data_IF_545077292325
#
_entry.id   IF_545077292325
#
_cell.length_a   1.000
_cell.length_b   1.000
_cell.length_c   1.000
_cell.angle_alpha   90.00
_cell.angle_beta   90.00
_cell.angle_gamma   90.00
#
_symmetry.space_group_name_H-M   'P 1'
#
loop_
_entity.id
_entity.type
_entity.pdbx_description
1 polymer ?
#
# COMPACT_ATOMS: atom_id res chain seq x y z
N UNK A 1 -23.49 45.66 15.90
CA UNK A 1 -23.02 44.17 16.31
C UNK A 1 -24.09 43.13 15.12
N UNK A 2 -24.87 43.82 14.45
CA UNK A 2 -25.53 42.88 13.21
C UNK A 2 -24.07 42.61 12.16
N UNK A 3 -23.06 43.54 12.28
CA UNK A 3 -21.90 43.75 11.30
C UNK A 3 -20.91 42.28 11.72
N UNK A 4 -20.97 42.46 13.02
CA UNK A 4 -20.31 40.95 13.75
C UNK A 4 -20.79 39.08 13.56
N UNK A 5 -21.91 39.44 13.63
CA UNK A 5 -22.67 38.17 12.82
C UNK A 5 -22.87 38.05 11.97
N UNK A 6 -22.78 38.80 10.94
CA UNK A 6 -22.25 38.19 9.71
C UNK A 6 -20.96 38.09 8.83
N UNK A 7 -20.13 38.70 9.41
CA UNK A 7 -18.65 37.94 9.12
C UNK A 7 -18.66 36.81 10.31
N UNK A 8 -19.13 36.40 11.46
CA UNK A 8 -19.05 35.51 11.65
C UNK A 8 -19.74 33.70 11.16
N UNK A 9 -20.80 34.44 10.45
CA UNK A 9 -21.22 33.55 9.78
C UNK A 9 -20.38 33.20 8.24
N UNK A 10 -19.72 34.11 7.86
CA UNK A 10 -19.11 34.35 6.29
C UNK A 10 -18.10 33.33 6.71
N UNK A 11 -17.29 33.36 7.63
CA UNK A 11 -16.03 32.53 7.99
C UNK A 11 -15.96 31.58 8.90
N UNK A 12 -17.19 31.19 9.24
CA UNK A 12 -17.58 29.47 9.88
C UNK A 12 -17.96 29.25 8.11
N UNK A 13 -19.02 29.47 7.16
CA UNK A 13 -18.87 28.77 6.03
C UNK A 13 -17.65 28.44 5.08
N UNK A 14 -17.06 29.95 5.03
CA UNK A 14 -15.94 29.27 4.64
C UNK A 14 -14.65 28.39 4.76
N UNK A 15 -14.93 28.21 6.66
CA UNK A 15 -14.08 27.17 6.69
C UNK A 15 -14.24 26.07 6.85
N UNK A 16 -15.83 25.57 6.38
CA UNK A 16 -16.90 24.15 6.30
C UNK A 16 -16.03 24.14 4.60
N UNK A 17 -16.34 25.08 3.81
CA UNK A 17 -15.81 24.79 2.77
C UNK A 17 -14.41 24.39 2.20
N UNK A 18 -13.10 24.99 3.08
CA UNK A 18 -12.29 24.42 3.11
C UNK A 18 -12.00 22.83 3.86
N UNK A 19 -12.53 22.74 4.51
CA UNK A 19 -12.76 21.61 5.12
C UNK A 19 -13.18 20.29 4.48
N UNK A 20 -14.19 20.96 3.67
CA UNK A 20 -14.55 19.76 2.99
C UNK A 20 -14.21 19.47 1.71
N UNK A 21 -13.61 20.39 1.25
CA UNK A 21 -13.00 20.58 -0.05
C UNK A 21 -11.27 19.25 -0.03
N UNK A 22 -10.81 19.81 1.20
CA UNK A 22 -9.52 18.36 1.42
C UNK A 22 -10.07 17.69 1.68
N UNK A 23 -10.69 17.27 2.41
CA UNK A 23 -11.44 16.15 2.49
C UNK A 23 -11.73 15.12 1.73
N UNK A 24 -12.15 15.76 0.59
CA UNK A 24 -13.03 15.38 -1.09
C UNK A 24 -11.78 15.15 -1.68
N UNK A 25 -10.70 16.09 -1.50
CA UNK A 25 -9.17 15.91 -2.14
C UNK A 25 -8.43 14.46 -1.59
N UNK A 26 -8.47 14.36 -0.58
CA UNK A 26 -7.77 13.19 0.16
C UNK A 26 -8.80 12.19 0.05
N UNK A 27 -9.76 11.98 -0.31
CA UNK A 27 -10.55 10.58 -0.91
C UNK A 27 -10.00 10.26 -2.30
N UNK A 28 -10.11 11.12 -3.01
CA UNK A 28 -9.86 11.06 -4.39
C UNK A 28 -8.44 11.04 -4.55
N UNK A 29 -7.24 11.17 -4.05
CA UNK A 29 -5.98 10.63 -3.77
C UNK A 29 -6.05 9.23 -3.32
N UNK A 30 -6.32 8.54 -2.50
CA UNK A 30 -6.79 7.62 -2.10
C UNK A 30 -7.22 6.63 -3.02
N UNK A 31 -7.99 7.15 -3.97
CA UNK A 31 -8.84 5.90 -4.21
C UNK A 31 -8.01 5.70 -5.52
N UNK A 32 -7.28 6.35 -5.61
CA UNK A 32 -5.99 6.78 -7.08
C UNK A 32 -5.12 4.99 -6.83
N UNK A 33 -4.39 5.13 -5.54
CA UNK A 33 -3.65 4.57 -5.06
C UNK A 33 -4.06 3.50 -4.10
N UNK A 34 -5.07 3.36 -4.18
CA UNK A 34 -5.42 2.37 -2.94
C UNK A 34 -5.62 0.68 -3.00
N UNK A 35 -6.12 0.70 -5.05
CA UNK A 35 -5.47 -0.88 -5.55
C UNK A 35 -4.07 -1.17 -5.42
N UNK A 36 -3.34 -0.67 -5.68
CA UNK A 36 -2.05 -0.89 -5.86
C UNK A 36 -1.37 -1.12 -4.22
N UNK A 37 -2.20 -0.47 -3.63
CA UNK A 37 -1.21 -0.04 -1.99
C UNK A 37 -2.15 -1.47 -1.06
N UNK A 38 -3.69 -1.65 -1.72
CA UNK A 38 -3.70 -3.29 -1.33
C UNK A 38 -2.93 -4.29 -1.59
N UNK A 39 -3.00 -4.53 -2.99
CA UNK A 39 -1.72 -5.36 -3.22
C UNK A 39 -0.19 -5.67 -2.86
N UNK A 40 0.42 -4.70 -2.76
CA UNK A 40 1.31 -4.30 -2.13
C UNK A 40 1.02 -5.27 -0.18
N UNK A 41 0.06 -4.66 0.52
CA UNK A 41 -0.19 -5.23 1.66
C UNK A 41 -0.69 -6.99 1.71
N UNK A 42 -1.42 -7.15 0.45
CA UNK A 42 -1.82 -8.69 0.16
C UNK A 42 -0.49 -9.35 -0.37
N UNK A 43 0.37 -8.93 -0.56
CA UNK A 43 2.01 -9.73 -0.77
C UNK A 43 2.43 -9.54 0.74
N UNK A 44 2.36 -9.00 1.03
CA UNK A 44 2.73 -8.96 2.96
C UNK A 44 1.93 -10.02 3.25
N UNK A 45 0.81 -10.38 3.52
CA UNK A 45 0.11 -11.35 4.34
C UNK A 45 0.30 -12.49 3.59
N UNK A 46 0.49 -12.66 2.56
CA UNK A 46 0.48 -14.06 1.72
C UNK A 46 2.06 -14.32 1.80
N UNK A 47 3.25 -13.41 1.72
CA UNK A 47 4.60 -14.04 2.78
C UNK A 47 4.76 -13.93 4.02
N UNK A 48 3.71 -13.75 4.74
CA UNK A 48 3.92 -14.42 6.26
C UNK A 48 3.05 -15.45 6.16
N UNK A 49 2.24 -15.96 5.45
CA UNK A 49 1.64 -17.41 5.31
C UNK A 49 2.37 -18.24 5.04
N UNK A 50 3.52 -17.28 4.34
CA UNK A 50 4.35 -18.53 3.27
C UNK A 50 5.51 -19.16 4.06
N UNK A 51 6.03 -18.11 5.27
CA UNK A 51 6.99 -17.91 6.14
C UNK A 51 6.05 -18.90 7.43
N UNK A 52 5.20 -19.10 7.51
CA UNK A 52 4.13 -19.50 8.76
C UNK A 52 3.90 -21.06 8.20
N UNK A 53 4.03 -21.68 7.30
CA UNK A 53 3.80 -22.69 6.75
C UNK A 53 5.08 -23.72 6.32
N UNK A 54 5.37 -23.21 6.31
CA UNK A 54 6.90 -24.30 5.35
C UNK A 54 8.29 -23.63 5.31
N UNK A 55 8.58 -22.31 5.94
CA UNK A 55 9.73 -21.85 5.41
C UNK A 55 10.06 -21.04 6.97
N UNK A 56 11.69 -21.12 6.91
CA UNK A 56 12.33 -20.17 7.99
C UNK A 56 12.56 -19.00 7.30
N UNK A 57 12.49 -17.94 8.70
CA UNK A 57 12.80 -16.42 8.65
C UNK A 57 14.31 -16.62 8.05
N UNK A 58 14.72 -15.51 7.84
CA UNK A 58 16.13 -15.17 7.48
C UNK A 58 16.64 -15.00 9.03
N UNK A 59 18.27 -15.26 8.99
CA UNK A 59 19.17 -14.86 10.12
C UNK A 59 18.94 -13.73 10.57
N UNK A 60 19.41 -13.26 11.53
CA UNK A 60 19.49 -11.74 12.10
C UNK A 60 20.86 -10.88 10.96
N UNK A 61 20.32 -9.82 10.42
CA UNK A 61 21.27 -9.28 9.63
C UNK A 61 21.32 -9.54 7.89
N UNK A 62 20.46 -10.67 7.43
CA UNK A 62 20.09 -11.23 6.51
C UNK A 62 18.84 -11.13 5.92
N UNK A 63 18.10 -10.56 5.03
CA UNK A 63 17.26 -10.77 3.84
C UNK A 63 16.59 -11.38 2.81
N UNK A 64 16.23 -11.82 2.16
CA UNK A 64 15.45 -12.72 1.51
C UNK A 64 14.20 -11.59 0.53
N UNK A 65 14.19 -12.20 -0.39
CA UNK A 65 12.90 -11.83 -1.80
C UNK A 65 12.50 -13.34 -1.83
N UNK A 66 11.19 -12.87 -1.44
CA UNK A 66 10.35 -13.62 -1.92
C UNK A 66 9.49 -13.54 -3.03
N UNK A 67 9.78 -13.76 -4.29
CA UNK A 67 9.05 -13.45 -5.54
C UNK A 67 7.35 -13.90 -5.77
N UNK A 68 6.41 -13.22 -6.57
CA UNK A 68 5.34 -13.77 -7.20
C UNK A 68 5.35 -14.97 -7.57
N UNK A 69 6.18 -15.53 -8.21
CA UNK A 69 6.13 -16.67 -8.83
C UNK A 69 6.35 -17.89 -7.93
N UNK A 70 7.09 -17.25 -6.78
CA UNK A 70 7.09 -18.34 -5.18
C UNK A 70 5.82 -18.60 -4.97
N UNK A 71 4.94 -17.30 -4.48
CA UNK A 71 3.62 -17.02 -3.80
C UNK A 71 2.72 -18.04 -4.86
N UNK A 72 2.93 -18.01 -5.95
CA UNK A 72 1.93 -18.51 -6.90
C UNK A 72 2.39 -19.96 -6.51
N UNK A 73 3.47 -20.94 -6.90
CA UNK A 73 3.75 -21.84 -6.67
C UNK A 73 3.31 -22.69 -5.26
N UNK A 74 3.35 -21.93 -4.73
CA UNK A 74 2.90 -22.52 -2.97
C UNK A 74 1.26 -22.36 -2.95
N UNK A 75 0.73 -21.99 -3.67
CA UNK A 75 -0.69 -21.64 -4.13
C UNK A 75 -1.15 -20.71 -2.88
N UNK A 76 -0.37 -19.48 -2.70
CA UNK A 76 -1.15 -18.27 -1.81
C UNK A 76 -1.47 -17.40 -2.98
N UNK A 77 -1.19 -17.29 -4.39
CA UNK A 77 -2.00 -16.12 -4.66
C UNK A 77 -1.98 -16.88 -6.18
N UNK A 78 -2.94 -16.26 -6.65
CA UNK A 78 -2.95 -16.54 -7.90
C UNK A 78 -2.81 -15.87 -8.90
N UNK A 79 -2.57 -14.43 -9.11
CA UNK A 79 -2.53 -13.63 -10.05
C UNK A 79 -2.44 -12.59 -9.43
N UNK A 80 -1.62 -11.31 -9.61
CA UNK A 80 -1.09 -9.94 -9.06
C UNK A 80 -1.47 -9.06 -10.33
N UNK A 81 -2.75 -8.47 -10.11
CA UNK A 81 -3.94 -7.73 -10.88
C UNK A 81 -4.77 -6.50 -9.90
N UNK A 82 -4.13 -5.46 -10.76
CA UNK A 82 -5.12 -4.23 -10.51
C UNK A 82 -6.07 -4.20 -11.26
N UNK A 83 -7.35 -4.54 -11.29
CA UNK A 83 -8.45 -4.03 -12.34
C UNK A 83 -7.69 -4.85 -13.60
N UNK A 84 -7.43 -3.96 -15.01
CA UNK A 84 -6.80 -5.16 -16.13
C UNK A 84 -5.61 -4.55 -16.06
N UNK A 85 -4.92 -4.09 -14.50
CA UNK A 85 -3.60 -4.08 -14.55
C UNK A 85 -2.56 -5.65 -14.37
N UNK A 86 -2.16 -5.97 -15.41
CA UNK A 86 -1.58 -7.30 -14.79
C UNK A 86 0.07 -6.69 -14.50
N UNK A 87 0.31 -6.79 -12.51
CA UNK A 87 1.79 -6.77 -12.20
C UNK A 87 2.61 -7.56 -11.57
N UNK A 88 3.79 -7.30 -11.66
CA UNK A 88 4.62 -8.56 -11.39
C UNK A 88 5.49 -7.99 -9.82
N UNK A 89 6.01 -8.78 -9.11
CA UNK A 89 6.97 -8.09 -7.59
C UNK A 89 7.15 -8.99 -6.92
N UNK A 90 7.79 -8.91 -6.04
CA UNK A 90 8.32 -9.18 -4.68
C UNK A 90 8.37 -8.45 -3.62
N UNK A 91 8.42 -9.31 -2.34
CA UNK A 91 8.43 -8.72 -0.98
C UNK A 91 9.80 -9.51 -0.56
N UNK A 92 10.62 -7.82 0.02
CA UNK A 92 11.69 -8.20 0.46
C UNK A 92 11.41 -8.40 2.16
N UNK A 93 11.98 -9.52 3.06
CA UNK A 93 12.41 -9.89 3.91
C UNK A 93 13.43 -9.57 4.87
N UNK A 94 13.28 -9.01 6.38
CA UNK A 94 14.63 -8.15 6.63
C UNK A 94 15.06 -8.83 7.90
N UNK A 95 15.80 -8.96 8.69
CA UNK A 95 15.48 -8.99 9.95
C UNK A 95 16.93 -8.09 10.21
N UNK A 96 16.91 -7.62 11.10
CA UNK A 96 17.39 -6.56 12.34
C UNK A 96 17.09 -6.62 13.19
N UNK A 97 16.96 -7.62 13.46
CA UNK A 97 16.58 -7.68 14.75
C UNK A 97 14.60 -8.24 15.58
N UNK A 98 14.30 -7.57 14.36
CA UNK A 98 12.82 -7.59 14.28
C UNK A 98 12.54 -7.91 12.23
N UNK A 99 11.75 -8.69 12.15
CA UNK A 99 11.55 -9.02 11.42
C UNK A 99 10.47 -7.88 9.91
N UNK A 100 11.09 -7.13 9.27
CA UNK A 100 10.18 -6.57 8.09
C UNK A 100 10.05 -7.06 7.20
N UNK A 101 8.90 -6.67 6.74
CA UNK A 101 8.57 -7.02 5.26
C UNK A 101 8.14 -5.74 4.04
N UNK A 102 8.71 -5.30 3.12
CA UNK A 102 8.43 -4.65 2.13
C UNK A 102 8.01 -4.95 0.52
N UNK A 103 7.01 -4.53 0.46
CA UNK A 103 6.31 -5.21 -1.04
C UNK A 103 6.61 -4.52 -1.84
N UNK A 104 7.23 -4.91 -3.32
CA UNK A 104 7.28 -3.90 -4.16
C UNK A 104 6.65 -4.45 -5.55
N UNK A 105 5.74 -3.67 -5.79
CA UNK A 105 5.18 -4.75 -7.22
C UNK A 105 5.69 -3.44 -8.50
N UNK A 106 5.37 -4.22 -9.95
CA UNK A 106 5.79 -3.56 -10.62
C UNK A 106 4.21 -4.03 -11.75
N UNK A 107 3.16 -2.82 -12.40
CA UNK A 107 2.55 -2.68 -13.08
C UNK A 107 2.40 -2.11 -14.04
N UNK A 108 1.51 -1.82 -15.08
CA UNK A 108 1.91 -0.81 -16.20
C UNK A 108 1.32 0.57 -16.24
N UNK A 109 0.72 1.01 -14.91
CA UNK A 109 0.37 1.86 -14.40
C UNK A 109 0.61 2.57 -13.22
N UNK A 110 1.55 1.57 -12.36
CA UNK A 110 2.25 1.48 -11.50
C UNK A 110 3.44 1.19 -10.60
N UNK A 111 4.28 1.76 -10.17
CA UNK A 111 5.45 0.90 -9.68
C UNK A 111 6.51 1.26 -8.61
N UNK A 112 6.77 0.49 -7.63
CA UNK A 112 6.50 0.86 -6.24
C UNK A 112 7.93 1.45 -5.92
N UNK A 113 8.11 2.42 -5.35
CA UNK A 113 9.36 3.31 -5.47
C UNK A 113 10.66 2.09 -5.11
N UNK A 114 11.41 2.09 -5.17
CA UNK A 114 12.43 1.29 -5.54
C UNK A 114 12.41 -0.22 -5.65
N UNK A 115 11.77 -0.09 -6.61
CA UNK A 115 11.68 -1.15 -7.01
C UNK A 115 12.52 -1.35 -8.10
N UNK A 116 13.28 -2.83 -7.97
CA UNK A 116 14.76 -3.32 -8.58
C UNK A 116 14.59 -4.70 -9.60
N UNK A 117 14.40 -4.53 -10.54
CA UNK A 117 14.66 -5.36 -11.44
C UNK A 117 15.34 -6.84 -11.37
#
# INVERSE_FOLDING_TARGET
>A
MKELRRISIIWGLLLLIIFGALTFFALKWKAKTDPYFDLEKTLISKTKSYYESEHSYPTKGQSVKVTFDELKNANLIEELKVNDDTCEGYVKVENNGVIEYKAYIKCNNYTTKDYDK
#
